data_IF_327884590365
#
_entry.id   IF_327884590365
#
_cell.length_a   1.000
_cell.length_b   1.000
_cell.length_c   1.000
_cell.angle_alpha   90.00
_cell.angle_beta   90.00
_cell.angle_gamma   90.00
#
_symmetry.space_group_name_H-M   'P 1'
#
loop_
_entity.id
_entity.type
_entity.pdbx_description
1 polymer ?
#
# COMPACT_ATOMS: atom_id res chain seq x y z
N UNK A 1 -51.00 20.33 16.39
CA UNK A 1 -51.23 21.64 17.17
C UNK A 1 -49.79 22.31 17.92
N UNK A 2 -49.91 23.44 17.15
CA UNK A 2 -49.52 24.67 17.69
C UNK A 2 -47.99 24.85 17.60
N UNK A 3 -46.80 25.40 16.88
CA UNK A 3 -46.21 26.58 16.72
C UNK A 3 -45.91 27.39 17.84
N UNK A 4 -45.05 28.18 17.10
CA UNK A 4 -44.08 29.39 17.51
C UNK A 4 -43.35 29.65 18.99
N UNK A 5 -42.58 29.82 19.09
CA UNK A 5 -42.06 31.45 18.58
C UNK A 5 -40.96 31.60 19.45
N UNK A 6 -39.57 32.59 19.18
CA UNK A 6 -39.73 33.74 19.16
C UNK A 6 -38.14 34.07 18.57
N UNK A 7 -37.72 35.20 17.68
CA UNK A 7 -36.64 36.11 17.58
C UNK A 7 -36.15 37.48 18.38
N UNK A 8 -35.41 37.52 18.79
CA UNK A 8 -34.92 38.81 19.51
C UNK A 8 -33.61 39.46 18.80
N UNK A 9 -33.29 40.60 17.75
CA UNK A 9 -32.59 41.16 17.82
C UNK A 9 -32.66 42.55 17.90
N UNK A 10 -32.03 43.27 19.04
CA UNK A 10 -31.98 44.66 19.06
C UNK A 10 -30.97 45.67 18.17
N UNK A 11 -31.44 46.17 17.74
CA UNK A 11 -30.76 47.53 17.45
C UNK A 11 -30.72 49.11 18.13
N UNK A 12 -29.53 49.29 18.46
CA UNK A 12 -30.05 50.85 18.96
C UNK A 12 -30.07 52.31 18.40
N UNK A 13 -30.78 52.92 18.38
CA UNK A 13 -31.24 53.92 17.96
C UNK A 13 -30.62 55.68 17.87
N UNK A 14 -30.72 56.54 16.87
CA UNK A 14 -30.28 57.79 16.74
C UNK A 14 -29.27 58.09 17.04
N UNK A 15 -29.15 59.05 16.01
CA UNK A 15 -28.22 60.20 15.52
C UNK A 15 -29.17 61.14 14.29
N UNK A 16 -29.33 62.49 14.95
CA UNK A 16 -30.42 63.33 14.38
C UNK A 16 -29.65 63.78 12.83
N UNK A 17 -30.95 63.86 11.98
CA UNK A 17 -31.03 64.60 10.44
C UNK A 17 -30.79 65.83 10.93
N UNK A 18 -29.76 66.40 9.90
CA UNK A 18 -29.45 67.92 9.58
C UNK A 18 -29.88 68.22 7.85
N UNK A 19 -30.71 68.97 7.50
CA UNK A 19 -31.23 69.35 6.35
C UNK A 19 -30.95 70.48 5.66
N UNK A 20 -29.29 70.11 5.38
CA UNK A 20 -28.89 70.79 4.37
C UNK A 20 -27.65 70.76 3.49
N UNK A 21 -28.10 69.75 2.61
CA UNK A 21 -27.53 69.16 1.24
C UNK A 21 -28.51 69.42 -0.13
N UNK A 22 -27.90 70.45 -1.20
CA UNK A 22 -28.86 70.50 -2.06
C UNK A 22 -28.63 69.65 -3.15
N UNK A 23 -29.15 68.93 -3.79
CA UNK A 23 -29.52 67.60 -4.88
C UNK A 23 -28.82 68.52 -6.29
N UNK A 24 -28.28 69.19 -6.57
CA UNK A 24 -27.67 69.15 -7.65
C UNK A 24 -26.12 68.64 -8.11
N UNK A 25 -25.23 68.19 -7.52
CA UNK A 25 -24.09 68.08 -7.64
C UNK A 25 -23.64 66.58 -7.94
N UNK A 26 -24.85 65.69 -7.53
CA UNK A 26 -24.47 64.24 -6.95
C UNK A 26 -24.59 63.47 -8.51
N UNK A 27 -24.68 63.36 -9.74
CA UNK A 27 -25.30 63.30 -10.50
C UNK A 27 -24.09 63.32 -11.32
N UNK A 28 -23.24 63.81 -11.65
CA UNK A 28 -21.97 63.72 -12.44
C UNK A 28 -20.55 63.20 -12.20
N UNK A 29 -20.44 62.76 -10.10
CA UNK A 29 -19.61 61.93 -9.87
C UNK A 29 -19.40 60.60 -10.21
N UNK A 30 -21.31 59.88 -9.74
CA UNK A 30 -20.91 58.66 -10.13
C UNK A 30 -20.27 58.03 -11.68
N UNK A 31 -20.86 58.52 -12.77
CA UNK A 31 -20.24 58.00 -14.01
C UNK A 31 -19.04 58.10 -14.15
N UNK A 32 -17.90 58.96 -13.30
CA UNK A 32 -16.88 59.04 -13.67
C UNK A 32 -16.16 58.03 -12.46
N UNK A 33 -17.02 57.80 -11.39
CA UNK A 33 -16.00 56.78 -10.56
C UNK A 33 -16.68 55.31 -11.01
N UNK A 34 -17.62 55.45 -12.19
CA UNK A 34 -17.60 53.85 -12.63
C UNK A 34 -16.79 53.93 -13.97
N UNK A 35 -16.51 54.69 -14.60
CA UNK A 35 -15.53 54.05 -15.68
C UNK A 35 -14.11 53.88 -15.21
N UNK A 36 -14.01 54.74 -13.75
CA UNK A 36 -12.47 54.53 -12.85
C UNK A 36 -12.31 53.24 -12.27
N UNK A 37 -13.44 52.83 -12.04
CA UNK A 37 -13.51 51.28 -11.55
C UNK A 37 -13.39 49.96 -12.73
N UNK A 38 -14.29 50.28 -13.48
CA UNK A 38 -14.48 49.35 -14.79
C UNK A 38 -12.68 49.61 -15.54
N UNK A 39 -12.26 50.29 -15.71
CA UNK A 39 -9.98 50.45 -15.75
C UNK A 39 -9.72 49.97 -15.37
N UNK A 40 -10.16 50.01 -14.05
CA UNK A 40 -9.08 49.30 -12.70
C UNK A 40 -9.23 47.52 -12.99
N UNK A 41 -10.45 47.35 -13.01
CA UNK A 41 -10.59 46.00 -13.06
C UNK A 41 -9.80 45.19 -14.37
N UNK A 42 -10.25 45.81 -15.30
CA UNK A 42 -9.64 45.18 -16.22
C UNK A 42 -8.03 45.38 -16.91
N UNK A 43 -7.87 46.13 -15.76
CA UNK A 43 -6.27 45.71 -15.82
C UNK A 43 -5.39 45.36 -14.94
N UNK A 44 -6.42 44.94 -13.56
CA UNK A 44 -5.92 43.79 -12.65
C UNK A 44 -6.05 42.37 -13.47
N UNK A 45 -7.44 42.21 -14.40
CA UNK A 45 -7.67 41.11 -14.74
C UNK A 45 -6.25 40.61 -15.64
N UNK A 46 -6.35 41.67 -16.72
CA UNK A 46 -4.78 41.67 -17.60
C UNK A 46 -3.50 41.06 -17.24
N UNK A 47 -2.79 41.64 -15.99
CA UNK A 47 -2.16 41.41 -14.95
C UNK A 47 -2.00 40.08 -14.22
N UNK A 48 -3.34 39.71 -14.11
CA UNK A 48 -3.68 38.07 -13.38
C UNK A 48 -3.42 37.05 -14.69
N UNK A 49 -3.96 37.26 -15.77
CA UNK A 49 -3.61 36.21 -16.87
C UNK A 49 -2.37 36.26 -17.28
N UNK A 50 -1.16 37.15 -17.17
CA UNK A 50 0.39 37.34 -17.70
C UNK A 50 0.41 36.69 -16.44
N UNK A 51 0.41 36.73 -15.05
CA UNK A 51 1.35 36.24 -13.71
C UNK A 51 1.21 34.78 -14.00
N UNK A 52 -0.38 34.32 -14.31
CA UNK A 52 -0.88 32.34 -14.40
C UNK A 52 -0.22 31.92 -15.19
N UNK A 53 0.02 32.67 -16.54
CA UNK A 53 0.38 31.99 -17.66
C UNK A 53 1.81 32.18 -17.72
N UNK A 54 2.77 33.26 -17.33
CA UNK A 54 4.00 32.70 -16.84
C UNK A 54 4.48 31.44 -15.55
N UNK A 55 3.73 31.53 -14.45
CA UNK A 55 3.65 30.56 -13.41
C UNK A 55 3.48 29.39 -13.87
N UNK A 56 2.45 28.85 -14.74
CA UNK A 56 2.57 27.88 -15.53
C UNK A 56 3.31 26.75 -16.49
N UNK A 57 4.16 28.01 -16.93
CA UNK A 57 5.42 28.24 -17.94
C UNK A 57 6.36 27.85 -16.73
N UNK A 58 6.59 28.25 -16.36
CA UNK A 58 7.94 27.96 -15.33
C UNK A 58 7.07 26.57 -14.48
N UNK A 59 6.21 26.25 -14.35
CA UNK A 59 6.06 24.94 -13.39
C UNK A 59 6.03 23.35 -14.57
N UNK A 60 6.43 23.93 -15.82
CA UNK A 60 6.43 23.14 -16.70
C UNK A 60 7.92 22.90 -17.32
N UNK A 61 8.82 23.81 -16.40
CA UNK A 61 10.36 23.65 -16.95
C UNK A 61 10.66 22.98 -15.93
N UNK A 62 10.57 21.81 -15.29
CA UNK A 62 11.55 20.75 -14.34
C UNK A 62 12.83 20.29 -15.58
N UNK A 63 14.00 20.28 -15.30
CA UNK A 63 15.03 20.27 -15.86
C UNK A 63 14.28 18.63 -17.10
N UNK A 64 14.47 19.15 -18.54
CA UNK A 64 14.47 18.58 -19.26
C UNK A 64 15.41 17.94 -19.33
N UNK A 65 14.68 16.19 -18.89
CA UNK A 65 15.31 15.19 -19.42
C UNK A 65 15.62 15.03 -20.33
N UNK A 66 16.92 14.51 -21.09
CA UNK A 66 16.92 14.16 -22.39
C UNK A 66 15.81 13.16 -22.78
N UNK A 67 15.31 13.63 -24.07
CA UNK A 67 14.36 12.48 -24.75
C UNK A 67 14.94 11.03 -24.65
N UNK A 68 14.26 10.50 -23.45
CA UNK A 68 14.25 8.94 -23.18
C UNK A 68 13.66 8.30 -24.58
N UNK A 69 15.07 8.00 -25.25
CA UNK A 69 13.76 6.66 -26.86
C UNK A 69 13.33 5.73 -26.02
N UNK A 70 12.42 5.49 -26.62
CA UNK A 70 11.45 4.19 -26.42
C UNK A 70 11.67 3.28 -26.72
N UNK A 71 12.13 2.03 -25.90
CA UNK A 71 12.75 0.57 -26.31
C UNK A 71 12.24 0.22 -27.66
N UNK A 72 13.03 0.33 -28.62
CA UNK A 72 13.03 -0.90 -29.69
C UNK A 72 13.12 -2.29 -29.93
N UNK A 73 13.43 -2.79 -28.95
CA UNK A 73 13.84 -4.40 -28.91
C UNK A 73 12.74 -5.23 -28.62
N UNK A 74 12.22 -6.54 -28.66
CA UNK A 74 11.23 -7.30 -28.86
C UNK A 74 10.67 -7.32 -27.16
N UNK A 75 9.38 -7.26 -26.49
CA UNK A 75 9.09 -7.34 -25.34
C UNK A 75 9.64 -8.11 -24.31
N UNK A 76 10.17 -8.08 -22.85
CA UNK A 76 10.40 -8.95 -22.15
C UNK A 76 8.65 -8.93 -21.57
N UNK A 77 8.13 -10.68 -21.78
CA UNK A 77 6.90 -10.91 -20.69
C UNK A 77 7.15 -11.08 -19.03
N UNK A 78 6.23 -10.63 -18.24
CA UNK A 78 6.24 -10.76 -17.02
C UNK A 78 5.16 -11.76 -17.36
N UNK A 79 4.65 -12.67 -16.39
CA UNK A 79 3.19 -13.19 -16.57
C UNK A 79 3.01 -13.11 -14.83
N UNK A 80 1.86 -12.11 -14.86
CA UNK A 80 0.78 -11.91 -13.26
C UNK A 80 -0.10 -13.44 -13.03
N UNK A 81 0.45 -14.38 -12.56
CA UNK A 81 -0.58 -15.19 -11.89
C UNK A 81 -1.47 -15.07 -10.45
N UNK A 82 -2.49 -14.55 -10.52
CA UNK A 82 -3.09 -13.92 -9.65
C UNK A 82 -4.97 -14.14 -10.23
N UNK A 83 -5.92 -13.87 -9.12
CA UNK A 83 -7.31 -14.28 -8.90
C UNK A 83 -7.61 -13.40 -9.95
N UNK A 84 -7.80 -13.04 -11.01
CA UNK A 84 -8.67 -11.69 -11.58
C UNK A 84 -10.04 -11.84 -12.05
N UNK A 85 -10.86 -12.94 -11.32
CA UNK A 85 -12.37 -13.37 -11.23
C UNK A 85 -12.21 -13.92 -9.76
N UNK A 86 -14.00 -13.86 -10.03
CA UNK A 86 -14.71 -14.15 -8.33
C UNK A 86 -14.37 -13.50 -7.30
N UNK A 87 -14.04 -13.96 -6.28
CA UNK A 87 -14.53 -13.25 -4.91
C UNK A 87 -12.91 -12.66 -4.65
N UNK A 88 -11.92 -12.85 -5.67
CA UNK A 88 -10.68 -12.04 -5.32
C UNK A 88 -10.45 -10.83 -6.46
N UNK A 89 -11.17 -10.94 -7.17
CA UNK A 89 -11.10 -9.82 -8.43
C UNK A 89 -10.99 -8.87 -8.09
N UNK A 90 -11.59 -7.84 -7.26
CA UNK A 90 -10.90 -6.44 -6.73
C UNK A 90 -9.29 -6.57 -6.58
N UNK A 91 -9.13 -7.65 -5.19
CA UNK A 91 -7.81 -7.36 -5.42
C UNK A 91 -6.49 -7.59 -6.13
N UNK A 92 -7.02 -8.74 -7.35
CA UNK A 92 -6.54 -8.80 -8.67
C UNK A 92 -6.04 -7.77 -9.43
N UNK A 93 -7.53 -7.20 -9.46
CA UNK A 93 -7.34 -5.58 -10.29
C UNK A 93 -6.76 -4.47 -9.63
N UNK A 94 -6.48 -4.60 -8.43
CA UNK A 94 -5.12 -3.74 -7.72
C UNK A 94 -4.14 -4.04 -7.91
N UNK A 95 -3.96 -5.24 -7.98
CA UNK A 95 -2.42 -5.94 -7.93
C UNK A 95 -1.71 -5.33 -9.36
N UNK A 96 -2.90 -5.82 -10.41
CA UNK A 96 -2.40 -5.14 -11.90
C UNK A 96 -2.38 -4.01 -11.96
N UNK A 97 -3.08 -3.26 -11.77
CA UNK A 97 -2.84 -1.89 -11.75
C UNK A 97 -1.49 -1.62 -11.46
N UNK A 98 -1.08 -1.61 -9.88
CA UNK A 98 0.20 -1.53 -9.27
C UNK A 98 1.63 -1.64 -10.37
N UNK A 99 1.62 -3.21 -10.41
CA UNK A 99 2.30 -3.65 -11.51
C UNK A 99 2.56 -2.87 -12.62
N UNK A 100 1.42 -2.87 -13.34
CA UNK A 100 1.25 -1.88 -14.28
C UNK A 100 1.45 -0.17 -14.59
N UNK A 101 1.54 -0.32 -13.55
CA UNK A 101 2.51 1.52 -13.28
C UNK A 101 3.73 1.25 -13.09
N UNK A 102 4.59 0.02 -12.60
CA UNK A 102 5.84 0.12 -12.38
C UNK A 102 6.01 -0.50 -14.12
N UNK A 103 5.53 -1.35 -14.71
CA UNK A 103 6.06 -1.64 -15.85
C UNK A 103 5.78 -0.16 -17.09
N UNK A 104 5.08 1.12 -16.80
CA UNK A 104 4.99 1.95 -18.12
C UNK A 104 6.27 3.01 -17.02
N UNK A 105 6.46 2.46 -15.86
CA UNK A 105 7.33 3.89 -15.52
C UNK A 105 9.01 3.26 -16.07
N UNK A 106 9.02 2.07 -15.59
CA UNK A 106 10.38 1.38 -16.67
C UNK A 106 10.25 1.41 -18.09
N UNK A 107 9.23 1.30 -18.81
CA UNK A 107 9.42 1.44 -20.10
C UNK A 107 9.63 2.84 -20.41
N UNK A 108 9.04 4.43 -19.74
CA UNK A 108 9.35 5.42 -20.11
C UNK A 108 10.48 6.07 -19.50
N UNK A 109 11.28 4.74 -18.80
CA UNK A 109 13.08 5.75 -18.88
C UNK A 109 13.72 4.82 -19.65
N UNK A 110 12.99 4.03 -20.68
CA UNK A 110 14.24 3.26 -22.02
C UNK A 110 13.78 2.00 -21.59
N UNK A 111 12.79 1.52 -20.45
CA UNK A 111 12.86 -0.34 -20.66
C UNK A 111 14.18 -0.65 -20.36
N UNK A 112 14.37 -2.00 -20.29
CA UNK A 112 15.60 -2.79 -20.00
C UNK A 112 17.20 -2.42 -21.12
N UNK A 113 18.37 -2.78 -21.06
CA UNK A 113 19.57 -2.36 -21.59
C UNK A 113 19.71 -3.47 -21.54
N UNK A 114 20.08 -4.26 -22.68
CA UNK A 114 20.74 -5.81 -22.90
C UNK A 114 21.45 -5.15 -24.13
N UNK A 115 21.94 -6.85 -24.50
CA UNK A 115 23.68 -6.46 -25.34
C UNK A 115 22.85 -6.25 -26.89
N UNK A 116 21.91 -6.33 -27.53
CA UNK A 116 20.66 -6.55 -28.43
C UNK A 116 20.22 -5.27 -28.82
N UNK A 117 19.92 -3.99 -27.36
CA UNK A 117 19.01 -2.99 -27.48
C UNK A 117 18.76 -2.75 -25.89
N UNK A 118 17.68 -2.06 -26.45
CA UNK A 118 16.79 -1.15 -24.92
C UNK A 118 15.59 -2.12 -25.32
N UNK A 119 14.88 -2.94 -24.20
CA UNK A 119 13.92 -3.88 -24.37
C UNK A 119 12.66 -3.72 -23.04
N UNK A 120 11.49 -3.17 -23.91
CA UNK A 120 9.89 -2.83 -22.77
C UNK A 120 9.56 -4.26 -22.07
N UNK A 121 9.21 -3.78 -20.98
CA UNK A 121 8.71 -5.12 -20.33
C UNK A 121 6.94 -4.98 -20.70
N UNK A 122 6.35 -6.06 -20.60
CA UNK A 122 5.00 -6.60 -21.36
C UNK A 122 4.55 -6.95 -19.84
N UNK A 123 3.31 -7.01 -19.41
CA UNK A 123 2.44 -7.63 -18.23
C UNK A 123 1.87 -8.30 -19.11
N UNK A 124 1.82 -9.87 -18.39
CA UNK A 124 0.64 -10.66 -19.42
C UNK A 124 0.13 -11.39 -18.06
N UNK A 125 -1.33 -11.59 -18.05
CA UNK A 125 -2.09 -11.28 -16.89
C UNK A 125 -2.96 -12.76 -17.22
N UNK A 126 -2.76 -14.00 -16.02
CA UNK A 126 -3.19 -14.73 -16.13
C UNK A 126 -4.42 -14.90 -14.81
N UNK A 127 -5.25 -15.50 -15.04
CA UNK A 127 -6.44 -15.55 -14.37
C UNK A 127 -6.69 -17.07 -13.81
N UNK A 128 -5.87 -16.57 -12.31
CA UNK A 128 -5.60 -18.30 -11.64
C UNK A 128 -6.89 -18.74 -11.24
N UNK A 129 -8.04 -18.08 -11.17
CA UNK A 129 -9.29 -17.83 -10.32
C UNK A 129 -9.32 -18.05 -8.75
N UNK A 130 -8.10 -17.81 -8.43
CA UNK A 130 -7.83 -17.78 -6.80
C UNK A 130 -7.70 -18.90 -6.24
N UNK A 131 -7.17 -19.96 -7.13
CA UNK A 131 -7.06 -21.47 -6.87
C UNK A 131 -6.32 -21.99 -7.20
N UNK A 132 -4.99 -22.78 -6.36
CA UNK A 132 -3.78 -23.55 -6.72
C UNK A 132 -3.80 -24.22 -7.64
N UNK A 133 -4.94 -25.02 -8.24
CA UNK A 133 -4.62 -25.86 -9.65
C UNK A 133 -4.83 -25.13 -10.51
N UNK A 134 -5.54 -24.19 -10.72
CA UNK A 134 -5.83 -23.62 -12.02
C UNK A 134 -3.95 -22.04 -11.87
N UNK A 135 -3.93 -22.08 -10.90
CA UNK A 135 -2.43 -21.51 -10.78
C UNK A 135 -1.68 -22.17 -11.46
N UNK A 136 -1.36 -23.69 -11.20
CA UNK A 136 -0.48 -24.74 -12.07
C UNK A 136 -0.64 -24.67 -13.16
N UNK A 137 -1.98 -24.60 -13.61
CA UNK A 137 -2.41 -24.62 -15.22
C UNK A 137 -1.46 -23.21 -15.95
N UNK A 138 -1.86 -22.20 -15.24
CA UNK A 138 -1.47 -20.84 -15.97
C UNK A 138 0.43 -20.82 -15.59
N UNK A 139 0.75 -21.49 -14.92
CA UNK A 139 2.09 -21.59 -14.97
C UNK A 139 2.76 -22.09 -16.11
N UNK A 140 1.92 -23.56 -16.42
CA UNK A 140 2.33 -24.36 -17.74
C UNK A 140 2.28 -23.60 -18.82
N UNK A 141 1.08 -22.84 -18.81
CA UNK A 141 0.64 -21.84 -20.42
C UNK A 141 1.71 -20.82 -20.07
N UNK A 142 2.32 -20.11 -18.94
CA UNK A 142 3.58 -19.60 -18.74
C UNK A 142 4.97 -19.82 -19.80
N UNK A 143 5.11 -21.57 -18.88
CA UNK A 143 6.31 -22.13 -19.99
C UNK A 143 6.30 -22.28 -20.90
N UNK A 144 4.98 -22.73 -21.66
CA UNK A 144 4.54 -22.96 -22.85
C UNK A 144 5.67 -22.05 -23.40
N UNK A 145 4.88 -20.77 -23.28
CA UNK A 145 4.88 -19.38 -24.07
C UNK A 145 6.73 -19.19 -23.37
N UNK A 146 7.39 -19.47 -23.31
CA UNK A 146 9.00 -19.49 -23.11
C UNK A 146 8.87 -17.83 -21.71
N UNK A 147 7.81 -17.62 -20.80
CA UNK A 147 7.66 -16.17 -20.15
C UNK A 147 8.73 -16.71 -18.91
N UNK A 148 9.64 -16.87 -19.05
CA UNK A 148 11.09 -16.75 -17.80
C UNK A 148 10.91 -15.86 -16.34
N UNK A 149 9.58 -14.84 -16.01
CA UNK A 149 9.13 -14.31 -14.81
C UNK A 149 7.61 -14.44 -14.80
N UNK A 150 7.56 -15.03 -13.85
CA UNK A 150 6.33 -15.03 -12.84
C UNK A 150 6.21 -14.63 -11.86
N UNK A 151 4.88 -13.46 -11.44
CA UNK A 151 4.62 -13.13 -10.20
C UNK A 151 3.33 -13.24 -9.52
N UNK A 152 3.39 -13.60 -8.44
CA UNK A 152 2.24 -13.70 -7.60
C UNK A 152 2.35 -13.34 -6.17
N UNK A 153 1.26 -13.47 -5.19
CA UNK A 153 1.61 -12.89 -4.21
C UNK A 153 0.00 -12.45 -3.35
N UNK A 154 -0.93 -12.99 -3.80
CA UNK A 154 -2.30 -12.69 -2.62
C UNK A 154 -2.76 -13.80 -2.00
N UNK A 155 -1.93 -15.60 -2.07
CA UNK A 155 -1.90 -16.76 -1.09
C UNK A 155 -0.24 -17.05 -1.39
N UNK A 156 -0.51 -17.60 0.19
CA UNK A 156 0.62 -18.55 0.83
C UNK A 156 0.97 -19.69 0.11
N UNK A 157 -0.30 -20.32 -0.25
CA UNK A 157 -0.09 -21.82 -0.73
C UNK A 157 0.06 -21.93 -1.90
N UNK A 158 -0.92 -20.66 -2.85
CA UNK A 158 -0.49 -20.84 -4.19
C UNK A 158 1.13 -20.49 -4.75
N UNK A 159 1.67 -19.62 -4.07
CA UNK A 159 3.21 -19.51 -3.92
C UNK A 159 4.00 -20.19 -3.58
N UNK A 160 3.69 -21.27 -2.52
CA UNK A 160 4.29 -22.31 -2.13
C UNK A 160 4.45 -23.60 -3.38
N UNK A 161 2.81 -23.62 -4.02
CA UNK A 161 2.67 -24.70 -4.79
C UNK A 161 3.56 -24.01 -6.28
N UNK A 162 3.68 -22.66 -6.93
CA UNK A 162 4.58 -22.35 -7.64
C UNK A 162 6.05 -22.18 -7.72
N UNK A 163 6.26 -22.47 -6.56
CA UNK A 163 8.05 -22.31 -6.09
C UNK A 163 8.25 -24.08 -6.63
N UNK A 164 7.09 -25.07 -5.95
CA UNK A 164 7.78 -26.37 -5.82
C UNK A 164 7.76 -26.60 -7.39
N UNK A 165 6.92 -25.92 -8.11
CA UNK A 165 6.80 -26.27 -9.86
C UNK A 165 7.84 -25.88 -10.30
N UNK A 166 8.10 -24.50 -9.75
CA UNK A 166 9.12 -23.95 -10.57
C UNK A 166 10.60 -24.65 -10.54
N UNK A 167 10.79 -24.79 -9.17
CA UNK A 167 11.88 -25.97 -9.25
C UNK A 167 12.41 -27.14 -9.86
N UNK A 168 11.13 -27.67 -9.98
CA UNK A 168 11.14 -29.07 -10.77
C UNK A 168 11.36 -28.95 -12.11
N UNK A 169 10.15 -27.59 -12.79
CA UNK A 169 10.40 -27.80 -13.75
C UNK A 169 12.22 -26.87 -14.38
N UNK A 170 12.55 -26.43 -13.80
CA UNK A 170 14.04 -25.61 -13.25
C UNK A 170 15.11 -26.76 -13.79
N UNK A 171 15.04 -27.52 -12.75
CA UNK A 171 16.14 -28.73 -12.77
C UNK A 171 15.73 -29.96 -13.66
N UNK A 172 14.82 -29.64 -14.97
CA UNK A 172 14.20 -30.65 -16.25
C UNK A 172 14.64 -30.22 -17.08
N UNK A 173 13.92 -28.79 -17.38
CA UNK A 173 14.35 -28.06 -18.44
C UNK A 173 15.37 -26.76 -18.51
N UNK A 174 16.66 -26.77 -18.04
CA UNK A 174 17.78 -25.99 -18.19
C UNK A 174 17.73 -24.67 -19.33
N UNK A 175 16.97 -24.86 -20.38
CA UNK A 175 16.99 -23.70 -21.55
C UNK A 175 15.65 -23.53 -21.27
N UNK A 176 14.46 -23.40 -20.27
CA UNK A 176 13.83 -22.90 -19.89
C UNK A 176 13.13 -22.74 -18.73
N UNK A 177 14.00 -21.76 -17.69
CA UNK A 177 13.80 -21.81 -16.99
C UNK A 177 12.88 -20.15 -16.73
N UNK A 178 12.33 -20.64 -15.17
CA UNK A 178 11.40 -19.76 -14.65
C UNK A 178 11.88 -18.85 -13.33
N UNK A 179 11.88 -17.38 -13.30
CA UNK A 179 11.53 -17.20 -11.74
C UNK A 179 10.79 -16.70 -11.23
N UNK A 180 10.62 -16.60 -9.89
CA UNK A 180 9.07 -16.46 -9.36
C UNK A 180 9.66 -15.18 -8.67
N UNK A 181 8.64 -14.09 -8.91
CA UNK A 181 8.64 -13.32 -8.07
C UNK A 181 7.58 -12.79 -6.87
N UNK A 182 7.48 -12.86 -6.14
CA UNK A 182 6.24 -12.90 -5.02
C UNK A 182 6.41 -11.41 -4.42
N UNK A 183 5.08 -10.90 -4.69
CA UNK A 183 4.88 -9.36 -4.06
C UNK A 183 4.06 -8.99 -2.83
N UNK A 184 3.77 -10.34 -1.86
CA UNK A 184 2.90 -10.24 -0.37
C UNK A 184 2.76 -11.42 -0.38
N UNK A 185 3.06 -12.76 -0.54
CA UNK A 185 2.74 -13.83 0.18
C UNK A 185 3.51 -13.82 1.38
N UNK A 186 3.56 -14.05 2.63
CA UNK A 186 3.70 -13.41 3.54
C UNK A 186 4.27 -14.65 4.80
N UNK A 187 4.11 -16.17 4.15
CA UNK A 187 4.16 -17.09 4.89
C UNK A 187 5.47 -17.55 5.37
N UNK A 188 6.18 -17.01 6.09
CA UNK A 188 8.17 -17.10 6.78
C UNK A 188 8.68 -18.57 6.21
N UNK A 189 8.24 -18.92 5.73
CA UNK A 189 8.67 -20.23 5.13
C UNK A 189 9.24 -20.45 3.97
N UNK A 190 8.57 -19.46 2.78
CA UNK A 190 9.22 -19.56 1.87
C UNK A 190 10.70 -18.71 1.59
N UNK A 191 10.99 -18.30 2.26
CA UNK A 191 12.04 -17.45 2.80
C UNK A 191 12.99 -18.04 3.62
N UNK A 192 12.38 -19.24 4.00
CA UNK A 192 13.39 -19.83 5.64
C UNK A 192 13.84 -21.13 4.75
N UNK A 193 12.59 -22.04 5.98
CA UNK A 193 13.13 -23.20 5.44
C UNK A 193 12.95 -23.66 3.94
N UNK A 194 11.59 -23.45 3.61
CA UNK A 194 11.12 -23.84 2.06
C UNK A 194 11.85 -22.51 0.96
N UNK A 195 13.20 -22.30 1.72
CA UNK A 195 13.82 -21.06 0.49
C UNK A 195 13.87 -21.55 -1.16
N UNK A 196 14.10 -21.13 -1.56
CA UNK A 196 14.32 -21.77 -3.25
C UNK A 196 15.43 -20.41 -4.15
N UNK A 197 16.26 -20.77 -4.74
CA UNK A 197 16.94 -20.21 -5.55
C UNK A 197 16.41 -19.58 -6.31
N UNK A 198 15.36 -20.10 -6.92
CA UNK A 198 14.20 -19.25 -8.25
C UNK A 198 13.03 -18.52 -7.20
N UNK A 199 12.98 -18.33 -6.15
CA UNK A 199 12.22 -17.30 -5.56
C UNK A 199 12.64 -15.96 -4.65
N UNK A 200 12.05 -14.88 -4.96
CA UNK A 200 12.69 -13.93 -4.55
C UNK A 200 11.19 -13.04 -3.73
N UNK A 201 11.09 -12.62 -2.44
CA UNK A 201 10.02 -12.01 -1.93
C UNK A 201 10.41 -10.34 -1.70
N UNK A 202 9.95 -9.76 -2.55
CA UNK A 202 9.77 -8.42 -1.98
C UNK A 202 8.59 -7.72 -1.29
N UNK A 203 8.02 -8.59 -0.36
CA UNK A 203 7.10 -8.09 0.83
C UNK A 203 7.88 -8.38 2.29
N UNK A 204 7.42 -7.72 3.07
CA UNK A 204 8.18 -8.41 4.53
C UNK A 204 7.11 -9.50 5.26
N UNK A 205 7.57 -10.43 5.29
CA UNK A 205 6.66 -11.47 5.77
C UNK A 205 6.56 -11.55 7.27
N UNK A 206 5.39 -12.10 7.56
CA UNK A 206 4.72 -12.13 8.96
C UNK A 206 5.38 -11.57 10.33
N UNK A 207 6.00 -12.81 10.41
CA UNK A 207 7.34 -12.45 11.05
C UNK A 207 7.99 -11.00 11.57
N UNK A 208 8.62 -10.57 10.19
CA UNK A 208 8.82 -8.95 10.14
C UNK A 208 7.90 -8.28 10.32
N UNK A 209 6.90 -8.71 10.08
CA UNK A 209 5.25 -7.09 10.40
C UNK A 209 5.16 -7.22 11.98
N UNK A 210 5.01 -8.62 12.47
CA UNK A 210 5.06 -9.24 13.51
C UNK A 210 5.78 -8.63 14.94
N UNK A 211 7.13 -8.43 14.46
CA UNK A 211 8.16 -7.69 15.30
C UNK A 211 8.10 -6.45 15.33
N UNK A 212 7.65 -5.59 14.01
CA UNK A 212 7.30 -4.43 14.32
C UNK A 212 6.34 -4.00 14.66
N UNK A 213 5.17 -4.75 14.60
CA UNK A 213 4.15 -4.73 15.68
C UNK A 213 4.21 -4.58 16.97
N UNK A 214 4.86 -5.99 17.80
CA UNK A 214 5.99 -5.83 18.86
C UNK A 214 6.59 -4.52 19.79
N UNK A 215 7.20 -3.96 18.84
CA UNK A 215 7.70 -2.78 19.47
C UNK A 215 6.74 -1.47 19.66
N UNK A 216 6.04 -1.71 18.97
CA UNK A 216 4.69 -0.58 19.32
C UNK A 216 4.18 -1.18 20.80
N UNK A 217 3.90 -2.53 20.95
CA UNK A 217 3.28 -3.16 21.83
C UNK A 217 4.10 -2.75 23.29
N UNK A 218 5.54 -3.05 22.79
CA UNK A 218 6.59 -2.32 23.98
C UNK A 218 6.44 -1.32 24.39
N UNK A 219 5.98 -0.60 23.72
CA UNK A 219 5.96 1.11 24.10
C UNK A 219 4.80 1.32 24.99
N UNK A 220 3.84 0.79 24.46
CA UNK A 220 2.15 0.32 25.03
C UNK A 220 1.86 -0.25 26.39
N UNK A 221 2.57 0.59 27.59
CA UNK A 221 2.33 -0.20 29.04
C UNK A 221 1.26 -0.06 29.83
N UNK A 222 -0.12 0.42 28.82
CA UNK A 222 -1.58 -0.13 28.64
C UNK A 222 -2.08 -1.13 28.65
N UNK A 223 -1.70 -2.02 27.73
CA UNK A 223 -1.10 -3.54 27.26
C UNK A 223 -0.79 -4.19 28.15
N UNK A 224 -1.62 -5.01 28.88
CA UNK A 224 -1.33 -6.03 29.71
C UNK A 224 -1.80 -7.55 28.93
N UNK A 225 -3.35 -7.55 28.55
CA UNK A 225 -3.99 -8.61 28.21
C UNK A 225 -4.40 -8.15 26.89
N UNK A 226 -3.68 -9.85 25.83
CA UNK A 226 -4.12 -9.77 24.58
C UNK A 226 -5.19 -11.08 24.45
N UNK A 227 -5.83 -10.77 23.41
CA UNK A 227 -6.60 -11.47 23.10
C UNK A 227 -5.91 -11.95 21.39
N UNK A 228 -6.36 -13.05 20.70
CA UNK A 228 -5.38 -13.24 19.69
C UNK A 228 -7.00 -14.09 19.01
N UNK A 229 -7.42 -13.69 17.88
CA UNK A 229 -8.58 -14.04 17.01
C UNK A 229 -8.13 -13.91 15.44
N UNK A 230 -7.59 -14.78 14.68
CA UNK A 230 -7.35 -15.14 13.21
C UNK A 230 -8.00 -15.89 12.64
N UNK A 231 -8.39 -15.66 11.12
CA UNK A 231 -9.02 -16.58 10.23
C UNK A 231 -8.24 -18.25 10.06
N UNK A 232 -8.80 -19.12 10.39
CA UNK A 232 -9.16 -20.63 10.31
C UNK A 232 -7.84 -20.82 9.28
N UNK A 233 -6.78 -20.83 8.86
CA UNK A 233 -5.68 -21.18 7.61
C UNK A 233 -4.09 -21.17 8.28
N UNK A 234 -2.97 -21.76 7.48
CA UNK A 234 -1.69 -21.21 8.27
C UNK A 234 -1.42 -19.93 8.25
N UNK A 235 -1.60 -18.99 7.51
CA UNK A 235 -0.97 -17.47 7.60
C UNK A 235 -1.94 -17.40 8.87
N UNK A 236 -2.94 -17.68 9.37
CA UNK A 236 -3.97 -17.24 10.99
C UNK A 236 -2.56 -18.08 11.83
N UNK A 237 -2.63 -19.37 11.57
CA UNK A 237 -2.01 -19.81 12.79
C UNK A 237 -0.71 -19.23 13.10
N UNK A 238 0.19 -18.65 12.06
CA UNK A 238 1.45 -17.95 11.79
C UNK A 238 1.29 -16.81 12.76
N UNK A 239 0.42 -16.26 12.35
CA UNK A 239 0.26 -15.03 13.50
C UNK A 239 0.29 -15.50 14.64
N UNK A 240 -0.97 -16.09 15.34
CA UNK A 240 -1.21 -16.66 16.91
C UNK A 240 0.37 -16.79 17.23
N UNK A 241 0.97 -17.93 16.56
CA UNK A 241 2.62 -18.69 17.23
C UNK A 241 3.71 -17.23 17.23
N UNK A 242 3.77 -16.07 15.79
CA UNK A 242 4.74 -15.11 16.16
C UNK A 242 4.19 -13.92 17.17
N UNK A 243 2.69 -13.98 17.32
CA UNK A 243 2.17 -13.01 18.26
C UNK A 243 2.75 -14.00 20.08
N UNK A 244 2.69 -14.46 20.28
CA UNK A 244 3.26 -15.40 21.39
C UNK A 244 4.72 -15.56 21.62
N UNK A 245 5.17 -15.99 20.63
CA UNK A 245 6.66 -16.11 20.59
C UNK A 245 7.19 -14.27 20.75
N UNK A 246 6.52 -13.49 20.14
CA UNK A 246 7.12 -11.48 19.93
C UNK A 246 6.66 -11.53 21.56
N UNK A 247 5.14 -11.53 22.09
CA UNK A 247 5.21 -11.20 23.38
C UNK A 247 5.92 -11.87 24.91
N UNK A 248 6.28 -12.80 24.32
CA UNK A 248 6.96 -13.54 25.61
C UNK A 248 8.62 -13.22 25.19
N UNK A 249 8.64 -12.28 24.31
CA UNK A 249 10.12 -11.99 24.39
C UNK A 249 10.40 -10.33 24.71
N UNK A 250 9.38 -9.63 24.04
CA UNK A 250 9.09 -7.84 23.85
C UNK A 250 8.46 -7.69 25.13
N UNK A 251 7.47 -8.51 25.89
CA UNK A 251 6.73 -8.19 26.79
C UNK A 251 6.22 -9.17 27.60
N UNK A 252 7.00 -10.17 28.16
CA UNK A 252 6.31 -11.14 29.14
C UNK A 252 5.35 -10.81 30.29
N UNK A 253 5.29 -9.80 30.60
CA UNK A 253 4.22 -9.13 31.06
C UNK A 253 3.03 -9.28 30.86
N UNK A 254 3.00 -9.79 29.32
CA UNK A 254 1.65 -9.55 28.77
C UNK A 254 0.79 -10.82 28.44
N UNK A 255 -0.46 -11.08 29.57
CA UNK A 255 -0.51 -11.98 28.91
C UNK A 255 -1.59 -12.78 27.78
N UNK A 256 -1.28 -13.44 27.36
CA UNK A 256 -2.49 -13.79 26.27
C UNK A 256 -3.56 -15.00 26.46
N UNK A 257 -4.62 -14.37 26.87
CA UNK A 257 -6.28 -14.79 27.51
C UNK A 257 -7.17 -15.35 26.63
N UNK A 258 -7.05 -15.40 25.63
CA UNK A 258 -7.55 -15.86 24.60
C UNK A 258 -6.85 -16.11 23.01
N UNK A 259 -7.05 -17.11 22.47
CA UNK A 259 -6.47 -17.63 21.22
C UNK A 259 -7.86 -18.66 20.02
N UNK A 260 -8.39 -18.07 19.51
CA UNK A 260 -9.25 -18.91 18.57
C UNK A 260 -8.80 -18.52 16.86
N UNK A 261 -9.71 -18.98 16.24
CA UNK A 261 -9.40 -19.38 15.22
C UNK A 261 -11.01 -18.84 14.27
N UNK A 262 -11.27 -18.68 13.28
CA UNK A 262 -12.84 -18.17 12.79
C UNK A 262 -12.44 -19.05 11.30
N UNK A 263 -13.43 -19.57 10.44
CA UNK A 263 -13.52 -20.04 8.88
C UNK A 263 -13.37 -18.45 7.92
N UNK A 264 -12.22 -18.46 7.10
CA UNK A 264 -11.80 -17.25 6.58
C UNK A 264 -13.30 -16.86 5.53
N UNK A 265 -13.84 -15.90 5.85
CA UNK A 265 -14.65 -14.87 5.03
C UNK A 265 -16.28 -15.40 4.63
N UNK A 266 -16.43 -16.49 5.96
CA UNK A 266 -17.67 -17.26 6.53
C UNK A 266 -18.43 -16.71 7.32
N UNK A 267 -17.41 -15.86 8.62
CA UNK A 267 -18.54 -15.48 9.27
C UNK A 267 -19.32 -14.07 9.44
N UNK A 268 -20.59 -14.13 9.22
CA UNK A 268 -21.15 -12.88 9.16
C UNK A 268 -21.75 -12.02 10.19
N UNK A 269 -21.47 -12.29 11.46
CA UNK A 269 -21.48 -11.82 12.87
C UNK A 269 -20.32 -12.25 13.78
N UNK A 270 -19.26 -11.29 14.40
CA UNK A 270 -18.70 -11.20 15.02
C UNK A 270 -18.82 -11.14 16.40
N UNK A 271 -20.52 -10.42 16.76
CA UNK A 271 -21.23 -10.71 17.87
C UNK A 271 -20.47 -11.57 19.17
N UNK A 272 -20.67 -12.76 18.71
CA UNK A 272 -20.08 -13.47 19.78
C UNK A 272 -19.00 -13.83 20.33
N UNK A 273 -17.95 -13.46 19.06
CA UNK A 273 -16.38 -12.86 19.44
C UNK A 273 -16.24 -12.42 20.53
N UNK A 274 -16.79 -11.08 20.38
CA UNK A 274 -16.70 -9.68 20.63
C UNK A 274 -17.14 -9.58 22.13
N UNK A 275 -18.42 -10.70 22.67
CA UNK A 275 -18.58 -11.20 23.82
C UNK A 275 -17.63 -12.10 24.58
N UNK A 276 -16.68 -12.70 23.92
CA UNK A 276 -15.68 -13.83 24.38
C UNK A 276 -14.69 -12.31 24.91
N UNK A 277 -14.20 -11.63 23.72
CA UNK A 277 -13.38 -10.76 24.03
C UNK A 277 -13.24 -10.18 25.22
N UNK A 278 -14.60 -9.43 25.28
CA UNK A 278 -15.18 -8.43 26.57
C UNK A 278 -14.58 -9.03 28.12
N UNK A 279 -15.30 -10.62 27.87
CA UNK A 279 -15.66 -11.50 29.26
C UNK A 279 -13.89 -11.50 29.36
N UNK A 280 -13.02 -11.50 28.56
CA UNK A 280 -11.81 -12.24 28.94
C UNK A 280 -10.49 -10.69 29.99
N UNK A 281 -11.57 -9.59 29.17
CA UNK A 281 -11.15 -8.47 29.72
C UNK A 281 -9.67 -8.14 29.11
N UNK A 282 -9.71 -8.32 28.06
CA UNK A 282 -8.51 -8.23 27.09
C UNK A 282 -8.07 -6.37 26.58
N UNK A 283 -7.37 -6.06 26.80
CA UNK A 283 -6.43 -4.27 26.46
C UNK A 283 -6.33 -4.04 24.86
N UNK A 284 -6.09 -5.70 23.99
CA UNK A 284 -5.64 -5.12 22.43
C UNK A 284 -6.22 -6.95 22.02
N UNK A 285 -6.08 -6.28 20.86
CA UNK A 285 -6.52 -7.89 19.68
C UNK A 285 -5.49 -7.87 19.02
N UNK A 286 -4.74 -8.97 18.89
CA UNK A 286 -3.70 -9.30 17.69
C UNK A 286 -4.82 -9.98 16.54
N UNK A 287 -4.81 -9.96 15.49
CA UNK A 287 -5.04 -9.87 14.07
C UNK A 287 -4.32 -10.23 13.30
N UNK A 288 -4.44 -11.31 12.40
CA UNK A 288 -4.25 -11.37 11.17
C UNK A 288 -4.93 -11.62 9.98
N UNK A 289 -6.54 -11.06 10.70
CA UNK A 289 -7.47 -11.09 9.82
C UNK A 289 -7.46 -10.09 8.63
N UNK A 290 -8.33 -9.93 7.41
CA UNK A 290 -7.88 -9.14 6.49
C UNK A 290 -9.01 -9.12 5.53
N UNK A 291 -9.66 -8.03 4.56
CA UNK A 291 -10.60 -8.06 3.73
C UNK A 291 -11.92 -8.42 4.87
N UNK A 292 -13.15 -8.45 4.47
CA UNK A 292 -14.54 -8.33 5.49
C UNK A 292 -14.44 -8.99 6.75
N UNK A 293 -13.52 -10.04 6.83
CA UNK A 293 -13.42 -10.49 8.25
C UNK A 293 -12.59 -9.88 8.93
N UNK A 294 -11.40 -8.45 8.91
CA UNK A 294 -11.04 -7.62 9.72
C UNK A 294 -12.23 -6.55 10.00
N UNK A 295 -12.75 -6.21 8.56
CA UNK A 295 -14.10 -5.08 8.87
C UNK A 295 -15.03 -5.21 9.99
N UNK A 296 -15.86 -6.23 9.70
CA UNK A 296 -16.99 -6.96 10.33
C UNK A 296 -16.26 -7.08 11.89
N UNK A 297 -14.91 -7.65 12.03
CA UNK A 297 -14.75 -8.03 13.35
C UNK A 297 -14.84 -6.58 14.27
N UNK A 298 -13.65 -5.48 13.43
CA UNK A 298 -13.52 -3.73 14.16
C UNK A 298 -15.11 -3.05 14.22
N UNK A 299 -15.82 -3.14 13.44
CA UNK A 299 -17.12 -2.88 13.72
C UNK A 299 -18.29 -3.48 14.89
N UNK A 300 -18.01 -4.76 14.83
CA UNK A 300 -18.88 -5.28 16.41
C UNK A 300 -18.28 -5.22 17.73
N UNK A 301 -16.97 -5.20 17.26
CA UNK A 301 -16.17 -4.33 18.57
C UNK A 301 -16.45 -2.69 18.72
N UNK A 302 -16.91 -2.43 18.08
CA UNK A 302 -17.57 -0.46 18.26
C UNK A 302 -19.10 -0.67 18.67
N UNK A 303 -19.80 -1.31 17.89
CA UNK A 303 -21.14 -1.60 17.90
C UNK A 303 -21.66 -2.15 19.48
N UNK A 304 -20.96 -2.98 19.95
CA UNK A 304 -20.52 -3.18 21.26
C UNK A 304 -20.36 -2.60 22.39
N UNK A 305 -19.62 -1.61 21.79
CA UNK A 305 -18.75 -0.59 23.26
C UNK A 305 -17.63 -1.42 23.42
N UNK A 306 -16.69 -1.88 22.76
CA UNK A 306 -15.82 -2.37 23.13
C UNK A 306 -14.58 -1.68 22.88
N UNK A 307 -14.18 -0.61 24.05
CA UNK A 307 -12.80 0.26 23.88
C UNK A 307 -11.48 -0.46 23.40
N UNK A 308 -11.32 -0.86 22.76
CA UNK A 308 -9.95 -2.38 22.52
C UNK A 308 -8.78 -1.41 21.18
N UNK A 309 -8.19 -1.72 21.12
CA UNK A 309 -7.12 -1.75 20.43
C UNK A 309 -6.66 -2.79 19.20
N UNK A 310 -6.86 -2.61 17.90
CA UNK A 310 -6.57 -3.77 17.39
C UNK A 310 -5.16 -3.60 16.33
N UNK A 311 -4.55 -4.29 16.99
CA UNK A 311 -3.08 -4.75 16.24
C UNK A 311 -2.97 -5.74 14.88
N UNK A 312 -3.12 -5.12 13.95
CA UNK A 312 -3.48 -5.77 12.58
C UNK A 312 -2.40 -5.83 11.33
N UNK A 313 -2.25 -6.97 10.47
CA UNK A 313 -1.28 -6.88 9.70
C UNK A 313 -1.68 -5.78 8.03
N UNK A 314 -2.96 -6.18 8.37
CA UNK A 314 -3.99 -5.38 7.07
C UNK A 314 -4.67 -4.25 7.17
N UNK A 315 -4.91 -3.75 8.36
CA UNK A 315 -5.71 -2.75 8.39
C UNK A 315 -5.72 -1.71 7.44
N UNK A 316 -4.77 -1.21 7.28
CA UNK A 316 -4.68 -0.57 5.41
C UNK A 316 -4.99 -1.32 4.44
N UNK A 317 -5.76 -2.17 3.87
CA UNK A 317 -5.56 -3.01 2.88
C UNK A 317 -6.89 -2.42 1.85
N UNK A 318 -7.04 -2.82 0.32
CA UNK A 318 -7.99 -2.31 0.01
C UNK A 318 -9.12 -2.24 0.22
N UNK A 319 -9.77 -0.58 0.23
CA UNK A 319 -11.29 -1.18 0.89
C UNK A 319 -11.49 -0.99 2.45
N UNK A 320 -10.51 -1.22 3.24
CA UNK A 320 -10.27 -1.52 4.34
C UNK A 320 -10.69 -0.27 5.20
N UNK A 321 -9.79 0.77 5.66
CA UNK A 321 -10.39 2.41 5.54
C UNK A 321 -11.51 2.95 5.35
N UNK A 322 -12.25 2.69 4.11
CA UNK A 322 -13.31 3.47 4.12
C UNK A 322 -14.72 2.16 4.80
N UNK A 323 -14.25 0.75 4.90
CA UNK A 323 -15.21 -0.23 5.28
C UNK A 323 -15.46 0.25 6.85
N UNK A 324 -14.25 0.18 7.47
CA UNK A 324 -13.91 0.73 9.38
C UNK A 324 -14.52 1.84 9.39
N UNK A 325 -14.28 3.04 8.52
CA UNK A 325 -14.80 4.23 9.13
C UNK A 325 -14.53 4.79 10.58
N UNK A 326 -15.34 5.51 11.33
CA UNK A 326 -14.95 5.85 12.35
C UNK A 326 -14.52 4.47 13.54
N UNK A 327 -15.06 3.14 13.50
CA UNK A 327 -14.89 2.20 14.05
C UNK A 327 -13.42 2.60 14.09
N UNK A 328 -12.77 2.32 13.38
CA UNK A 328 -11.20 2.41 12.73
C UNK A 328 -10.46 3.20 13.47
N UNK A 329 -10.71 4.22 13.63
CA UNK A 329 -10.04 5.81 14.35
C UNK A 329 -9.51 5.37 15.71
N UNK A 330 -8.45 5.82 15.54
CA UNK A 330 -7.64 5.32 16.39
C UNK A 330 -7.40 4.19 17.28
N UNK A 331 -8.47 3.06 16.62
CA UNK A 331 -8.62 1.69 17.51
C UNK A 331 -7.71 0.69 16.45
N UNK A 332 -7.41 0.63 14.90
CA UNK A 332 -6.68 0.00 14.22
C UNK A 332 -5.28 0.31 14.07
N UNK A 333 -4.36 -0.72 14.10
CA UNK A 333 -2.95 0.26 14.00
C UNK A 333 -2.40 -1.06 12.98
N UNK A 334 -2.14 -0.58 11.99
CA UNK A 334 -1.30 -1.54 11.04
C UNK A 334 0.11 -1.35 10.65
N UNK A 335 0.65 -2.56 9.71
CA UNK A 335 2.28 -2.66 9.84
C UNK A 335 1.90 -2.60 7.87
N UNK A 336 3.47 -1.53 7.32
CA UNK A 336 3.23 -1.52 6.18
C UNK A 336 4.76 -1.33 5.41
N UNK A 337 5.24 -1.49 4.47
CA UNK A 337 6.42 -0.95 3.84
C UNK A 337 6.47 -0.05 3.40
N UNK A 338 5.40 0.89 2.87
CA UNK A 338 4.97 2.02 2.83
C UNK A 338 3.67 2.35 3.01
N UNK A 339 3.14 4.21 3.05
CA UNK A 339 2.25 4.56 3.33
C UNK A 339 1.94 6.11 2.94
N UNK A 340 0.72 6.20 2.07
CA UNK A 340 0.75 7.77 1.26
C UNK A 340 1.34 8.77 2.76
N UNK A 341 1.20 8.71 3.69
CA UNK A 341 1.76 9.38 4.94
C UNK A 341 3.25 9.32 5.69
N UNK A 342 3.87 8.57 4.62
CA UNK A 342 5.13 8.13 5.41
C UNK A 342 6.06 9.51 5.23
N UNK A 343 5.90 10.46 4.25
CA UNK A 343 6.50 11.44 4.60
C UNK A 343 7.32 11.40 3.61
N UNK A 344 7.88 13.06 3.25
CA UNK A 344 9.06 13.42 2.36
C UNK A 344 8.33 13.86 1.28
N UNK A 345 9.41 14.26 0.76
CA UNK A 345 8.68 15.30 -0.93
C UNK A 345 8.45 14.14 -2.06
N UNK A 346 10.26 13.49 -1.87
CA UNK A 346 9.92 12.10 -3.23
C UNK A 346 8.74 11.35 -3.20
N UNK A 347 8.52 10.79 -1.51
CA UNK A 347 7.05 9.97 -1.49
C UNK A 347 5.79 10.53 -1.57
N UNK A 348 5.84 11.69 -1.77
CA UNK A 348 4.69 13.06 -2.13
C UNK A 348 4.57 13.02 -3.60
N UNK A 349 6.01 13.05 -4.23
CA UNK A 349 5.70 13.01 -5.55
C UNK A 349 5.18 12.05 -6.28
N UNK A 350 5.43 10.65 -5.96
CA UNK A 350 5.89 9.07 -6.69
C UNK A 350 3.87 8.66 -6.19
N UNK A 351 3.09 9.31 -5.11
CA UNK A 351 2.63 8.97 -4.73
C UNK A 351 1.06 9.84 -5.65
N UNK A 352 1.80 11.37 -5.73
CA UNK A 352 0.71 12.14 -6.65
C UNK A 352 1.55 11.64 -8.36
N UNK A 353 2.24 11.32 -8.73
CA UNK A 353 2.51 10.77 -10.27
C UNK A 353 0.97 8.97 -10.28
N UNK A 354 1.50 8.49 -8.99
CA UNK A 354 0.27 7.09 -8.88
C UNK A 354 -1.09 7.64 -8.97
N UNK A 355 -1.46 8.67 -8.49
CA UNK A 355 -3.06 9.05 -8.17
C UNK A 355 -3.08 9.58 -9.71
N UNK A 356 -2.00 10.41 -10.49
CA UNK A 356 -2.26 11.14 -11.87
C UNK A 356 -2.87 9.83 -12.88
N UNK A 357 -2.24 8.68 -12.69
CA UNK A 357 -1.99 7.52 -13.79
C UNK A 357 -3.44 6.86 -13.40
N UNK A 358 -4.34 6.74 -12.18
CA UNK A 358 -5.61 6.04 -11.69
C UNK A 358 -6.28 7.25 -10.74
N UNK A 359 -6.54 8.38 -11.55
CA UNK A 359 -7.52 9.23 -11.09
C UNK A 359 -8.79 9.17 -10.01
N UNK A 360 -8.99 7.84 -10.11
CA UNK A 360 -10.52 7.42 -9.85
C UNK A 360 -10.38 7.26 -7.83
N UNK A 361 -11.07 7.45 -7.21
CA UNK A 361 -10.76 6.92 -5.74
C UNK A 361 -10.58 5.93 -5.33
N UNK A 362 -11.81 4.51 -6.29
CA UNK A 362 -11.40 3.29 -5.81
C UNK A 362 -10.67 2.95 -6.29
N UNK A 363 -9.52 3.25 -6.89
CA UNK A 363 -8.16 3.10 -8.04
C UNK A 363 -6.72 3.30 -7.40
N UNK A 364 -7.30 4.38 -6.33
CA UNK A 364 -6.05 4.83 -4.98
C UNK A 364 -5.83 3.87 -3.72
N UNK A 365 -5.04 2.84 -3.98
CA UNK A 365 -4.48 1.56 -3.43
C UNK A 365 -2.88 1.27 -4.40
N UNK A 366 -2.31 2.27 -3.84
CA UNK A 366 -0.78 1.91 -4.19
C UNK A 366 -0.58 1.38 -3.36
N UNK A 367 0.57 0.07 -3.82
CA UNK A 367 1.15 -0.74 -3.08
C UNK A 367 2.78 -1.05 -3.34
N UNK A 368 3.65 0.12 -2.74
CA UNK A 368 5.25 0.49 -3.44
C UNK A 368 6.10 -0.34 -3.71
N UNK A 369 5.96 -1.93 -3.39
CA UNK A 369 6.44 -2.55 -3.46
C UNK A 369 6.70 -3.46 -4.62
N UNK A 370 5.59 -3.23 -5.07
CA UNK A 370 5.05 -3.90 -6.63
C UNK A 370 5.71 -3.28 -7.98
N UNK A 371 5.66 -1.74 -7.80
CA UNK A 371 6.50 -0.99 -8.99
C UNK A 371 7.98 -0.95 -8.62
N UNK A 372 8.25 -1.22 -7.38
CA UNK A 372 9.64 -1.31 -6.66
C UNK A 372 9.88 -2.78 -7.27
N UNK A 373 9.73 -4.25 -6.99
CA UNK A 373 9.74 -4.94 -7.82
C UNK A 373 10.45 -5.01 -9.26
N UNK A 374 9.20 -4.50 -10.07
CA UNK A 374 9.61 -3.93 -11.52
C UNK A 374 11.08 -3.43 -11.68
N UNK A 375 11.00 -2.17 -11.17
CA UNK A 375 12.20 -1.23 -11.24
C UNK A 375 13.43 -1.91 -10.51
N UNK A 376 13.35 -3.05 -9.99
CA UNK A 376 14.25 -3.65 -9.23
C UNK A 376 15.01 -5.01 -10.29
N UNK A 377 14.11 -5.48 -11.27
CA UNK A 377 14.11 -6.27 -11.82
C UNK A 377 14.89 -6.03 -13.28
N UNK A 378 13.94 -4.66 -13.60
CA UNK A 378 15.02 -4.02 -14.54
C UNK A 378 16.40 -3.56 -14.44
N UNK A 379 16.64 -3.23 -13.05
CA UNK A 379 18.23 -3.02 -12.84
C UNK A 379 18.85 -4.05 -12.74
N UNK A 380 18.65 -5.22 -12.45
CA UNK A 380 19.02 -6.37 -11.95
C UNK A 380 19.25 -7.15 -12.99
N UNK A 381 18.60 -6.95 -14.55
CA UNK A 381 18.87 -7.31 -15.74
C UNK A 381 19.64 -6.32 -16.48
N UNK A 382 19.88 -5.00 -16.14
CA UNK A 382 20.77 -4.34 -16.69
C UNK A 382 21.79 -4.34 -16.03
N UNK A 383 22.13 -4.90 -14.84
CA UNK A 383 23.57 -5.11 -13.87
C UNK A 383 24.06 -6.58 -14.94
N UNK A 384 22.99 -7.51 -14.87
CA UNK A 384 23.59 -9.07 -15.63
C UNK A 384 23.53 -8.94 -17.11
N UNK A 385 23.08 -7.88 -18.04
CA UNK A 385 23.41 -7.78 -19.15
C UNK A 385 22.61 -8.59 -19.80
N UNK A 386 21.66 -9.18 -19.43
CA UNK A 386 20.87 -10.45 -19.81
C UNK A 386 19.13 -10.37 -19.57
N UNK A 387 18.49 -11.17 -19.82
CA UNK A 387 17.12 -11.85 -19.89
C UNK A 387 17.35 -12.94 -19.10
N UNK A 388 18.20 -13.60 -18.92
CA UNK A 388 18.22 -14.97 -18.64
C UNK A 388 17.85 -15.35 -17.03
N UNK A 389 16.78 -16.06 -17.08
CA UNK A 389 16.53 -16.13 -15.39
C UNK A 389 17.44 -16.15 -14.02
N UNK A 390 18.53 -17.32 -14.90
CA UNK A 390 20.03 -17.78 -14.11
C UNK A 390 20.55 -16.52 -13.37
N UNK A 391 21.02 -15.78 -14.84
CA UNK A 391 21.74 -14.25 -14.77
C UNK A 391 21.49 -13.56 -14.02
N UNK A 392 19.85 -13.37 -14.35
CA UNK A 392 18.85 -12.39 -13.79
C UNK A 392 18.78 -12.73 -12.07
N UNK A 393 19.03 -14.02 -11.53
CA UNK A 393 18.60 -14.26 -10.10
C UNK A 393 19.77 -14.16 -9.34
N UNK A 394 21.20 -14.20 -10.15
CA UNK A 394 22.11 -13.70 -9.38
C UNK A 394 22.70 -12.44 -9.20
N UNK A 395 22.02 -11.79 -10.45
CA UNK A 395 21.94 -9.83 -10.56
C UNK A 395 21.35 -9.59 -9.25
N UNK A 396 19.75 -10.67 -8.85
CA UNK A 396 19.04 -10.11 -7.70
C UNK A 396 19.86 -9.85 -6.46
N UNK A 397 20.68 -10.64 -6.43
CA UNK A 397 21.60 -11.50 -4.95
C UNK A 397 22.30 -10.09 -4.43
N UNK A 398 22.01 -9.57 -3.47
CA UNK A 398 22.60 -8.36 -2.72
C UNK A 398 22.57 -7.13 -3.35
N UNK A 399 21.68 -6.97 -4.83
CA UNK A 399 21.00 -5.45 -5.16
C UNK A 399 20.13 -4.80 -4.14
N UNK A 400 20.83 -3.56 -4.30
CA UNK A 400 20.30 -2.28 -3.22
C UNK A 400 19.61 -1.40 -4.16
N UNK A 401 18.60 -1.08 -4.02
CA UNK A 401 17.82 0.06 -4.28
C UNK A 401 17.20 1.14 -3.69
N UNK A 402 17.34 1.80 -3.83
CA UNK A 402 17.08 3.81 -3.34
C UNK A 402 16.21 4.14 -4.15
N UNK A 403 15.09 5.00 -4.07
CA UNK A 403 14.51 5.73 -5.09
C UNK A 403 14.08 7.30 -4.38
N UNK A 404 15.04 7.21 -3.25
CA UNK A 404 15.10 8.55 -2.36
C UNK A 404 13.97 8.68 -0.97
N UNK A 405 13.14 7.49 -1.17
CA UNK A 405 12.40 7.80 0.03
C UNK A 405 12.65 6.60 1.12
N UNK A 406 12.64 5.22 0.15
CA UNK A 406 12.82 4.22 0.31
C UNK A 406 14.02 3.24 0.21
N UNK A 407 14.81 3.18 1.02
CA UNK A 407 16.07 3.01 0.56
C UNK A 407 15.70 1.27 0.79
N UNK A 408 15.80 0.07 0.59
CA UNK A 408 15.74 -1.50 0.39
C UNK A 408 17.46 -2.29 0.05
N UNK A 409 17.04 -3.43 0.30
CA UNK A 409 18.15 -4.60 -0.53
C UNK A 409 17.62 -5.94 -0.59
N UNK A 410 17.85 -6.65 -1.73
CA UNK A 410 17.53 -8.19 -1.87
C UNK A 410 18.87 -8.93 -0.84
N UNK A 411 18.57 -9.55 0.36
CA UNK A 411 19.54 -10.23 1.02
C UNK A 411 19.59 -12.05 0.17
N UNK A 412 21.04 -11.80 -0.04
CA UNK A 412 21.52 -13.01 -1.22
C UNK A 412 20.94 -14.40 -0.55
N UNK A 413 21.25 -14.43 1.01
CA UNK A 413 20.97 -15.52 1.67
C UNK A 413 19.76 -16.52 1.41
N UNK A 414 18.74 -15.65 1.07
CA UNK A 414 17.30 -15.90 1.00
C UNK A 414 16.18 -15.35 0.47
N UNK A 415 16.87 -14.74 -0.56
CA UNK A 415 16.04 -13.73 -1.18
C UNK A 415 14.96 -12.63 -1.16
N UNK A 416 14.68 -13.21 0.45
CA UNK A 416 14.57 -11.37 1.26
C UNK A 416 14.94 -10.32 0.94
N UNK A 417 13.50 -9.37 0.53
CA UNK A 417 13.77 -7.80 0.51
C UNK A 417 13.84 -7.40 1.84
N UNK A 418 15.12 -6.77 2.04
CA UNK A 418 14.91 -6.04 3.49
C UNK A 418 14.66 -4.82 3.28
N UNK A 419 13.74 -3.97 4.13
CA UNK A 419 13.02 -2.72 3.37
C UNK A 419 12.72 -1.99 4.71
N UNK A 420 12.68 -0.46 4.79
CA UNK A 420 11.53 -0.25 6.05
C UNK A 420 10.48 -0.67 6.41
N UNK A 421 10.08 -0.73 7.62
CA UNK A 421 8.76 -1.00 7.91
C UNK A 421 7.67 0.11 8.55
N UNK A 422 7.22 0.52 8.16
CA UNK A 422 5.97 1.58 9.25
C UNK A 422 4.91 0.89 10.08
N UNK A 423 4.60 1.04 11.46
CA UNK A 423 3.51 0.90 12.22
C UNK A 423 3.15 1.81 12.07
N UNK A 424 1.25 1.75 11.55
CA UNK A 424 0.89 3.25 11.50
C UNK A 424 -0.46 3.32 11.91
N UNK A 425 -1.23 4.18 12.40
CA UNK A 425 -2.77 4.37 12.84
C UNK A 425 -3.42 5.01 12.68
N UNK A 426 -4.72 4.60 12.43
CA UNK A 426 -5.74 4.92 11.35
C UNK A 426 -6.37 6.17 12.08
N UNK A 427 -6.26 7.63 11.33
CA UNK A 427 -7.34 8.83 11.60
C UNK A 427 -7.71 9.61 10.44
N UNK A 428 -8.83 10.66 10.82
CA UNK A 428 -9.68 10.96 10.13
C UNK A 428 -8.16 11.79 8.62
N UNK A 429 -8.95 11.86 7.53
CA UNK A 429 -8.00 12.85 6.80
C UNK A 429 -7.95 14.48 7.02
N UNK A 430 -6.27 15.23 7.12
CA UNK A 430 -6.84 16.87 8.05
C UNK A 430 -6.16 16.42 9.55
N UNK A 431 -5.97 15.35 10.00
CA UNK A 431 -5.30 15.22 11.63
C UNK A 431 -3.67 14.95 10.98
N UNK A 432 -3.09 15.74 12.46
CA UNK A 432 -1.82 15.91 12.44
C UNK A 432 -0.80 14.17 12.00
N UNK A 433 -0.78 14.25 10.94
CA UNK A 433 0.43 13.29 10.30
C UNK A 433 -0.55 12.20 9.45
N UNK A 434 -1.88 12.83 8.92
CA UNK A 434 -2.66 11.90 8.12
C UNK A 434 -3.09 13.28 6.82
N UNK A 435 -1.77 13.45 6.16
CA UNK A 435 -2.54 14.31 4.98
C UNK A 435 -3.36 13.88 4.02
N UNK A 436 -3.16 12.89 3.70
CA UNK A 436 -3.62 11.97 2.50
C UNK A 436 -4.44 10.75 2.98
N UNK A 437 -5.91 10.70 2.53
CA UNK A 437 -6.82 9.95 2.77
C UNK A 437 -6.84 8.61 1.87
N UNK A 438 -6.75 7.22 2.46
CA UNK A 438 -7.21 5.98 1.32
C UNK A 438 -8.08 6.09 0.62
N UNK A 439 -8.17 5.90 -0.61
CA UNK A 439 -9.28 5.50 -1.60
C UNK A 439 -10.69 7.07 -1.38
N UNK A 440 -10.55 8.05 -1.31
CA UNK A 440 -11.21 9.03 -0.75
C UNK A 440 -11.99 8.53 0.38
N UNK A 441 -11.97 8.30 1.13
CA UNK A 441 -13.09 7.56 2.01
C UNK A 441 -12.88 8.65 3.30
N UNK A 442 -11.87 9.47 3.53
CA UNK A 442 -12.27 10.89 4.42
C UNK A 442 -11.18 10.29 5.57
N UNK A 443 -10.32 8.82 5.71
CA UNK A 443 -9.59 8.47 6.08
C UNK A 443 -8.46 8.46 5.91
N UNK A 444 -7.05 8.02 7.03
CA UNK A 444 -6.18 7.31 6.46
C UNK A 444 -5.60 6.96 7.99
N UNK A 445 -3.91 7.08 7.49
CA UNK A 445 -3.12 6.32 8.63
C UNK A 445 -1.89 7.61 8.92
N UNK A 446 -1.29 7.51 10.39
CA UNK A 446 -0.19 8.25 10.65
C UNK A 446 0.63 7.52 11.18
N UNK A 447 1.50 7.32 10.97
CA UNK A 447 2.81 6.49 11.01
C UNK A 447 3.17 6.63 12.86
N UNK A 448 3.15 5.85 13.33
CA UNK A 448 3.45 5.25 15.18
C UNK A 448 4.91 5.16 15.22
N UNK A 449 5.24 4.40 14.09
CA UNK A 449 6.68 3.70 14.51
C UNK A 449 7.34 3.41 13.27
N UNK A 450 8.38 4.36 12.77
CA UNK A 450 9.26 4.13 11.27
C UNK A 450 10.17 3.46 11.63
N UNK A 451 10.03 2.32 11.19
CA UNK A 451 11.74 1.31 11.59
C UNK A 451 12.53 1.29 9.77
N UNK A 452 13.74 1.47 10.00
CA UNK A 452 14.67 1.65 9.57
C UNK A 452 14.80 0.31 8.58
N UNK A 453 15.63 -0.31 7.33
CA UNK A 453 15.57 -1.53 6.96
C UNK A 453 16.46 -2.24 7.43
N UNK A 454 17.16 -1.62 8.09
CA UNK A 454 18.51 -2.09 8.80
C UNK A 454 18.12 -2.64 10.36
N UNK A 455 17.33 -2.50 10.50
CA UNK A 455 15.75 -3.18 12.04
C UNK A 455 15.36 -3.89 11.79
N UNK A 456 14.81 -4.07 10.38
CA UNK A 456 14.03 -5.63 10.05
C UNK A 456 14.44 -6.68 9.73
N UNK A 457 15.67 -6.50 9.82
CA UNK A 457 16.58 -7.81 9.30
C UNK A 457 15.80 -9.08 10.19
N UNK A 458 15.14 -10.43 10.02
CA UNK A 458 15.18 -11.37 10.06
C UNK A 458 15.86 -12.49 10.43
N UNK A 459 15.73 -13.59 11.17
CA UNK A 459 17.30 -14.51 11.06
C UNK A 459 16.32 -15.61 9.63
N UNK A 460 17.61 -16.26 9.23
CA UNK A 460 17.15 -17.02 8.09
C UNK A 460 18.00 -18.63 8.72
N UNK A 461 17.45 -19.43 8.26
CA UNK A 461 17.81 -20.90 8.50
C UNK A 461 18.00 -21.72 6.95
N UNK A 462 17.83 -20.67 5.77
CA UNK A 462 17.93 -20.98 4.43
C UNK A 462 18.99 -21.76 4.03
N UNK A 463 18.46 -22.49 3.33
CA UNK A 463 19.76 -23.81 2.56
C UNK A 463 19.32 -23.77 1.45
N UNK A 464 19.00 -22.66 0.44
CA UNK A 464 18.67 -22.79 -0.97
C UNK A 464 19.84 -24.21 -1.68
N UNK A 465 19.57 -24.60 -2.69
CA UNK A 465 20.49 -24.93 -3.67
C UNK A 465 20.60 -23.92 -4.49
N UNK A 466 21.98 -23.82 -5.15
CA UNK A 466 22.22 -22.55 -6.25
C UNK A 466 22.58 -23.61 -7.93
N UNK A 467 22.05 -23.31 -8.67
CA UNK A 467 22.46 -23.79 -10.32
C UNK A 467 23.98 -23.75 -10.47
#
# INVERSE_FOLDING_TARGET
>A
MHINEFAGLLIPSGTPYDPRFNESDGAMTMAKWQRAAAAAVIALAAISTAVASHAAAEAASGPAGKPVNKPTGAPIQLALIEGMSGPFANAGAAVERNLRFGVEQVNAQGGVKLADGTHPFELVVLDSKGSTEEALVQLRAAADRHIGYIMQGNSSAVAAALIGAIDKQNSREPGNRELFLNYSADDPALTNADCSFWHFRFDAHAGMRMDALGDVIQRDKSVKKVYLLNQDYSFGHDVSSLARSTLATKRPDITVVGDEFHAIGRVKDFAPYIAKIRASGADAVITGNWGNDLTLLVKAAREQGLDTKFYTFYGNSLGAPAALGDAGVKHVIAVADWHPNAGGAPSDAWYAAFRARFPQAQDDYPVLRMPLMIETLAAAMNRAGSADPTAVAKALEGIKFDNGFHASWMRAEDHQLIQPLYVMEMDKAGTPGVKFDNEGSGYGFRTVLALPAERTVPPTVCRMKRP
#
